data_IF_111058108391
#
_entry.id   IF_111058108391
#
_cell.length_a   1.000
_cell.length_b   1.000
_cell.length_c   1.000
_cell.angle_alpha   90.00
_cell.angle_beta   90.00
_cell.angle_gamma   90.00
#
_symmetry.space_group_name_H-M   'P 1'
#
loop_
_entity.id
_entity.type
_entity.pdbx_description
1 polymer ?
#
# COMPACT_ATOMS: atom_id res chain seq x y z
N UNK A 1 27.22 -23.34 5.21
CA UNK A 1 26.72 -21.71 4.28
C UNK A 1 27.02 -21.08 5.85
N UNK A 2 27.28 -19.79 5.82
CA UNK A 2 27.61 -18.49 7.11
C UNK A 2 26.51 -18.35 7.07
N UNK A 3 26.16 -17.76 7.92
CA UNK A 3 25.26 -16.65 8.67
C UNK A 3 25.35 -15.75 9.02
N UNK A 4 24.24 -14.56 9.05
CA UNK A 4 24.55 -13.45 9.26
C UNK A 4 23.74 -12.49 9.85
N UNK A 5 23.90 -11.87 10.93
CA UNK A 5 22.64 -11.21 11.61
C UNK A 5 22.41 -9.71 10.94
N UNK A 6 21.47 -9.23 10.90
CA UNK A 6 20.40 -8.36 10.86
C UNK A 6 19.46 -7.79 11.57
N UNK A 7 20.05 -6.36 11.81
CA UNK A 7 19.61 -5.55 12.42
C UNK A 7 18.14 -4.30 11.88
N UNK A 8 16.92 -4.58 11.84
CA UNK A 8 16.39 -3.64 11.34
C UNK A 8 15.91 -2.81 12.96
N UNK A 9 15.53 -1.96 12.97
CA UNK A 9 15.15 -0.63 13.04
C UNK A 9 13.76 -0.11 12.61
N UNK A 10 12.53 -0.13 13.39
CA UNK A 10 11.20 -0.01 13.19
C UNK A 10 10.25 0.66 13.93
N UNK A 11 9.26 1.30 13.71
CA UNK A 11 8.36 1.88 14.39
C UNK A 11 7.43 0.80 15.16
N UNK A 12 7.40 1.08 16.85
CA UNK A 12 6.71 -0.67 17.18
C UNK A 12 5.07 -0.49 16.85
N UNK A 13 4.33 0.03 16.23
CA UNK A 13 3.02 0.07 15.39
C UNK A 13 3.45 -0.49 13.74
N UNK A 14 3.77 -0.17 13.05
CA UNK A 14 4.40 -0.79 12.26
C UNK A 14 4.97 -2.36 12.45
N UNK A 15 5.54 -2.23 13.14
CA UNK A 15 5.95 -3.83 13.77
C UNK A 15 4.71 -4.95 13.82
N UNK A 16 4.02 -4.45 14.74
CA UNK A 16 3.01 -5.46 14.86
C UNK A 16 2.04 -5.13 13.91
N UNK A 17 1.50 -4.18 13.10
CA UNK A 17 1.04 -4.59 12.05
C UNK A 17 1.84 -5.44 11.04
N UNK A 18 2.99 -5.26 10.96
CA UNK A 18 3.63 -6.53 9.83
C UNK A 18 3.85 -8.17 10.53
N UNK A 19 3.95 -8.07 11.85
CA UNK A 19 4.14 -9.15 12.45
C UNK A 19 2.65 -10.10 12.46
N UNK A 20 1.18 -9.14 12.65
CA UNK A 20 0.32 -9.88 12.48
C UNK A 20 -0.26 -10.28 11.19
N UNK A 21 0.38 -9.40 10.06
CA UNK A 21 -0.69 -9.85 8.30
C UNK A 21 0.76 -11.10 7.76
N UNK A 22 1.65 -11.54 8.49
CA UNK A 22 2.97 -12.24 8.29
C UNK A 22 2.44 -13.95 9.43
N UNK A 23 2.00 -13.82 10.42
CA UNK A 23 0.90 -14.75 11.46
C UNK A 23 0.46 -15.71 10.15
N UNK A 24 -1.31 -14.23 9.95
CA UNK A 24 -2.11 -14.39 8.99
C UNK A 24 -1.61 -15.58 7.72
N UNK A 25 -0.63 -15.57 7.32
CA UNK A 25 0.05 -15.87 6.17
C UNK A 25 0.96 -17.14 6.06
N UNK A 26 1.05 -17.04 7.61
CA UNK A 26 1.56 -18.54 7.90
C UNK A 26 3.40 -18.17 8.07
N UNK A 27 3.83 -17.19 8.23
CA UNK A 27 4.84 -16.48 7.83
C UNK A 27 5.37 -15.99 9.10
N UNK A 28 6.77 -16.34 9.36
CA UNK A 28 7.50 -15.42 10.61
C UNK A 28 8.29 -14.34 10.34
N UNK A 29 8.80 -13.39 10.58
CA UNK A 29 9.61 -12.17 10.08
C UNK A 29 10.53 -12.53 9.33
N UNK A 30 11.49 -13.79 9.80
CA UNK A 30 12.53 -14.07 9.45
C UNK A 30 12.39 -14.32 7.84
N UNK A 31 11.41 -15.24 7.76
CA UNK A 31 11.16 -16.23 6.93
C UNK A 31 10.68 -15.09 5.58
N UNK A 32 10.06 -14.09 6.28
CA UNK A 32 9.46 -12.97 5.34
C UNK A 32 10.23 -12.38 4.73
N UNK A 33 11.47 -11.61 5.35
CA UNK A 33 12.10 -10.90 5.00
C UNK A 33 13.49 -11.45 4.42
N UNK A 34 13.69 -13.05 4.28
CA UNK A 34 14.43 -13.49 3.45
C UNK A 34 13.87 -13.99 2.48
N UNK A 35 12.67 -13.91 2.29
CA UNK A 35 12.02 -14.11 0.99
C UNK A 35 12.24 -12.44 0.13
N UNK A 36 11.85 -11.97 0.73
CA UNK A 36 11.82 -10.32 -0.17
C UNK A 36 13.24 -9.92 -0.15
N UNK A 37 15.17 -10.69 0.46
CA UNK A 37 15.82 -10.63 0.40
C UNK A 37 16.26 -11.18 -1.19
N UNK A 38 16.00 -12.23 -0.98
CA UNK A 38 16.20 -13.42 -2.41
C UNK A 38 15.14 -12.71 -3.59
N UNK A 39 14.10 -12.25 -3.48
CA UNK A 39 13.14 -11.45 -4.29
C UNK A 39 14.03 -10.16 -5.15
N UNK A 40 14.66 -9.61 -4.24
CA UNK A 40 15.48 -8.71 -4.64
C UNK A 40 16.48 -8.81 -5.54
N UNK A 41 17.35 -9.88 -5.01
CA UNK A 41 18.45 -10.04 -5.74
C UNK A 41 18.05 -11.42 -6.71
N UNK A 42 16.97 -12.03 -6.51
CA UNK A 42 16.71 -12.43 -7.90
C UNK A 42 15.99 -11.50 -9.60
N UNK A 43 15.48 -10.70 -8.86
CA UNK A 43 14.70 -9.13 -9.68
C UNK A 43 15.92 -8.36 -10.09
N UNK A 44 16.74 -7.91 -9.28
CA UNK A 44 17.78 -6.79 -9.56
C UNK A 44 16.88 -5.59 -9.52
N UNK A 45 15.59 -5.38 -8.24
CA UNK A 45 14.83 -4.42 -7.92
C UNK A 45 14.10 -4.62 -6.86
N UNK A 46 13.54 -3.73 -5.96
CA UNK A 46 12.34 -3.79 -5.14
C UNK A 46 11.20 -4.57 -5.96
N UNK A 47 10.73 -5.73 -5.26
CA UNK A 47 9.52 -6.90 -5.69
C UNK A 47 8.61 -5.72 -5.25
N UNK A 48 8.41 -4.63 -5.54
CA UNK A 48 7.00 -4.19 -5.04
C UNK A 48 7.05 -2.95 -5.74
N UNK A 49 5.92 -2.21 -5.88
CA UNK A 49 5.81 -0.57 -6.64
C UNK A 49 6.29 0.42 -5.49
N UNK A 50 6.72 0.90 -5.92
CA UNK A 50 7.32 2.65 -4.77
C UNK A 50 6.73 3.62 -5.22
N UNK A 51 5.09 3.70 -4.17
CA UNK A 51 4.63 5.23 -4.94
C UNK A 51 4.40 5.74 -3.61
N UNK A 52 4.23 6.94 -4.46
CA UNK A 52 3.86 8.07 -3.02
C UNK A 52 2.45 8.31 -3.17
N UNK A 53 1.50 8.46 -2.01
CA UNK A 53 0.15 8.58 -2.13
C UNK A 53 -0.53 8.27 -3.69
N UNK A 54 -1.40 7.39 -4.03
CA UNK A 54 -1.97 7.06 -4.98
C UNK A 54 -3.51 7.98 -5.46
N UNK A 55 -3.97 8.87 -4.26
CA UNK A 55 -4.70 9.66 -4.20
C UNK A 55 -4.59 11.03 -4.83
N UNK A 56 -3.46 11.46 -4.48
CA UNK A 56 -2.79 12.79 -5.48
C UNK A 56 -2.09 12.49 -6.56
N UNK A 57 -2.02 11.21 -7.41
CA UNK A 57 -1.64 11.32 -8.56
C UNK A 57 -2.30 12.03 -9.78
N UNK A 58 -1.70 11.93 -10.94
CA UNK A 58 -1.95 13.37 -11.89
C UNK A 58 -3.26 12.59 -12.17
N UNK A 59 -3.99 11.28 -12.67
CA UNK A 59 -4.90 10.82 -12.95
C UNK A 59 -6.09 11.26 -12.30
N UNK A 60 -6.18 11.34 -11.16
CA UNK A 60 -6.78 11.31 -10.15
C UNK A 60 -7.17 12.81 -9.86
N UNK A 61 -6.39 14.07 -10.30
CA UNK A 61 -6.59 15.09 -10.08
C UNK A 61 -6.94 15.60 -11.03
N UNK A 62 -6.62 15.04 -12.72
CA UNK A 62 -7.47 15.66 -13.79
C UNK A 62 -8.85 14.89 -13.51
N UNK A 63 -8.88 13.93 -13.22
CA UNK A 63 -10.77 13.27 -13.19
C UNK A 63 -11.29 14.17 -11.42
N UNK A 64 -10.56 14.59 -10.93
CA UNK A 64 -11.51 15.79 -9.63
C UNK A 64 -11.44 16.96 -10.37
N UNK A 65 -10.64 17.67 -11.15
CA UNK A 65 -10.76 19.01 -11.69
C UNK A 65 -11.69 19.26 -13.03
N UNK A 66 -12.28 17.92 -13.52
CA UNK A 66 -13.13 17.70 -14.31
C UNK A 66 -14.37 17.35 -13.50
N UNK A 67 -14.69 16.77 -12.55
CA UNK A 67 -15.88 16.59 -11.44
C UNK A 67 -16.26 18.02 -11.05
N UNK A 68 -15.37 19.06 -10.22
CA UNK A 68 -15.30 19.95 -9.80
C UNK A 68 -16.14 21.29 -10.93
N UNK A 69 -15.71 20.94 -12.61
CA UNK A 69 -16.26 21.65 -13.39
C UNK A 69 -17.60 21.10 -14.19
N UNK A 70 -17.71 20.03 -13.66
CA UNK A 70 -19.44 19.82 -14.29
C UNK A 70 -20.05 20.02 -13.43
N UNK A 71 -19.40 20.16 -11.88
CA UNK A 71 -20.77 20.66 -10.89
C UNK A 71 -21.02 21.99 -10.78
N UNK A 72 -20.26 22.57 -11.08
CA UNK A 72 -20.03 24.02 -10.98
C UNK A 72 -20.99 24.43 -12.41
N UNK A 73 -20.77 23.86 -13.51
CA UNK A 73 -21.61 23.90 -14.39
C UNK A 73 -22.99 23.37 -14.32
N UNK A 74 -23.65 23.02 -12.95
CA UNK A 74 -24.71 22.73 -12.68
C UNK A 74 -25.13 21.09 -13.30
N UNK A 75 -24.09 20.28 -13.54
CA UNK A 75 -24.45 19.13 -14.46
C UNK A 75 -24.63 18.03 -13.52
N UNK A 76 -24.51 17.97 -12.23
CA UNK A 76 -24.23 17.02 -10.94
C UNK A 76 -26.17 17.01 -10.48
N UNK A 77 -26.29 15.73 -10.56
CA UNK A 77 -27.17 15.32 -9.32
C UNK A 77 -27.39 14.90 -8.29
N UNK A 78 -27.99 15.69 -7.13
CA UNK A 78 -27.68 15.39 -5.80
C UNK A 78 -28.76 13.86 -5.83
N UNK A 79 -28.25 13.12 -4.90
CA UNK A 79 -28.83 11.49 -4.82
C UNK A 79 -28.78 11.60 -2.82
N UNK A 80 -29.51 10.65 -2.45
CA UNK A 80 -29.49 10.34 -0.68
C UNK A 80 -28.40 9.92 -0.54
N UNK A 81 -27.94 9.62 0.64
CA UNK A 81 -26.72 8.88 0.74
C UNK A 81 -26.97 7.28 0.96
N UNK A 82 -26.57 6.62 0.38
CA UNK A 82 -26.39 5.33 0.30
C UNK A 82 -26.05 4.22 1.77
N UNK A 83 -27.10 3.84 1.91
CA UNK A 83 -26.36 3.00 3.53
C UNK A 83 -25.62 1.73 2.93
N UNK A 84 -24.81 1.50 3.38
CA UNK A 84 -24.20 -0.09 3.13
C UNK A 84 -24.65 -1.12 4.09
N UNK A 85 -24.96 -1.87 3.56
CA UNK A 85 -25.41 -2.79 4.48
C UNK A 85 -24.44 -3.57 5.09
N UNK A 86 -24.03 -3.64 5.89
CA UNK A 86 -22.78 -4.59 7.28
C UNK A 86 -22.26 -5.74 6.30
#
# INVERSE_FOLDING_TARGET
MATTSVTIRMEEGLKRQVEMLFDDMGLNMTTAITIFAKAVVKQGKIPFEITADPFWNEANQVRLIKSIAQLEAGKGTAHELLEVDE
#
